data_IF_702469187992
#
_entry.id   IF_702469187992
#
_cell.length_a   1.000
_cell.length_b   1.000
_cell.length_c   1.000
_cell.angle_alpha   90.00
_cell.angle_beta   90.00
_cell.angle_gamma   90.00
#
_symmetry.space_group_name_H-M   'P 1'
#
loop_
_entity.id
_entity.type
_entity.pdbx_description
1 polymer ?
#
# COMPACT_ATOMS: atom_id res chain seq x y z
N UNK A 1 14.39 15.76 3.27
CA UNK A 1 12.56 15.13 3.32
C UNK A 1 12.57 14.61 4.78
N UNK A 2 11.74 15.05 5.41
CA UNK A 2 11.08 14.90 6.57
C UNK A 2 10.22 13.35 6.41
N UNK A 3 10.02 12.70 7.80
CA UNK A 3 8.81 11.42 7.05
C UNK A 3 7.67 11.81 6.92
N UNK A 4 6.70 12.84 7.45
CA UNK A 4 6.13 13.36 6.77
C UNK A 4 5.72 13.81 5.37
N UNK A 5 6.68 14.56 5.04
CA UNK A 5 6.93 14.74 3.44
C UNK A 5 7.09 13.44 2.48
N UNK A 6 7.64 12.59 3.24
CA UNK A 6 8.02 11.51 2.85
C UNK A 6 6.29 10.38 2.42
N UNK A 7 5.99 10.67 3.63
CA UNK A 7 4.59 9.88 3.96
C UNK A 7 3.72 10.41 2.63
N UNK A 8 2.81 11.44 2.92
CA UNK A 8 2.52 11.85 2.16
C UNK A 8 3.12 11.79 0.32
N UNK A 9 3.90 11.85 0.17
CA UNK A 9 4.80 11.59 -1.40
C UNK A 9 4.16 10.18 -1.92
N UNK A 10 4.47 9.38 -0.57
CA UNK A 10 4.19 7.75 -0.98
C UNK A 10 2.37 7.62 -1.20
N UNK A 11 1.43 8.47 -0.94
CA UNK A 11 0.29 8.83 -0.31
C UNK A 11 -0.11 9.17 -1.93
N UNK A 12 0.46 9.99 -2.62
CA UNK A 12 -0.21 10.71 -3.69
C UNK A 12 0.44 10.06 -4.52
N UNK A 13 1.59 9.31 -4.51
CA UNK A 13 2.03 8.17 -5.99
C UNK A 13 0.81 7.01 -5.92
N UNK A 14 0.79 6.55 -4.96
CA UNK A 14 -0.26 5.44 -4.66
C UNK A 14 -1.54 5.86 -5.31
N UNK A 15 -2.35 7.23 -5.03
CA UNK A 15 -3.51 7.83 -5.73
C UNK A 15 -3.48 8.07 -6.99
N UNK A 16 -2.10 8.72 -7.33
CA UNK A 16 -1.73 8.42 -9.11
C UNK A 16 -1.70 7.16 -9.89
N UNK A 17 -1.50 6.24 -8.91
CA UNK A 17 -1.46 5.00 -9.71
C UNK A 17 -2.81 4.19 -9.51
N UNK A 18 -3.72 4.34 -8.61
CA UNK A 18 -4.77 4.45 -8.31
C UNK A 18 -5.80 4.99 -9.78
N UNK A 19 -5.19 6.21 -9.92
CA UNK A 19 -6.18 6.87 -10.52
C UNK A 19 -6.07 6.71 -12.57
N UNK A 20 -4.45 5.79 -12.50
CA UNK A 20 -4.06 5.54 -13.74
C UNK A 20 -4.44 4.08 -14.22
N UNK A 21 -4.88 3.26 -13.30
CA UNK A 21 -5.62 2.21 -13.67
C UNK A 21 -7.65 2.09 -13.58
N UNK A 22 -7.71 3.48 -13.15
CA UNK A 22 -9.23 4.16 -13.45
C UNK A 22 -9.92 3.80 -12.28
N UNK A 23 -9.31 3.78 -11.28
CA UNK A 23 -10.36 4.05 -10.18
C UNK A 23 -10.60 5.36 -10.06
N UNK A 24 -11.71 5.15 -8.83
CA UNK A 24 -12.36 6.87 -8.70
C UNK A 24 -11.59 6.73 -7.24
N UNK A 25 -10.92 7.90 -6.97
CA UNK A 25 -10.19 7.92 -5.51
C UNK A 25 -10.76 9.20 -4.96
N UNK A 26 -11.16 8.77 -3.34
CA UNK A 26 -11.22 10.16 -2.63
C UNK A 26 -10.46 9.68 -1.03
N UNK A 27 -9.81 10.52 -1.10
CA UNK A 27 -9.13 11.22 0.45
C UNK A 27 -9.97 11.98 1.38
N UNK A 28 -9.60 11.12 3.02
CA UNK A 28 -10.46 11.72 4.22
C UNK A 28 -9.76 13.32 3.93
N UNK A 29 -10.46 14.32 3.97
CA UNK A 29 -10.48 15.91 4.92
C UNK A 29 -9.75 15.88 6.22
N UNK A 30 -10.59 15.17 6.75
CA UNK A 30 -9.65 15.01 8.63
C UNK A 30 -8.96 13.87 8.58
N UNK A 31 -8.04 13.48 9.15
CA UNK A 31 -7.76 12.33 9.61
C UNK A 31 -8.16 11.46 10.64
N UNK A 32 -9.22 10.53 9.95
CA UNK A 32 -10.15 9.77 10.68
C UNK A 32 -9.29 8.26 10.68
N UNK A 33 -9.01 7.93 12.19
CA UNK A 33 -8.17 6.51 12.15
C UNK A 33 -8.68 5.76 11.54
N UNK A 34 -7.34 5.21 10.86
CA UNK A 34 -7.38 4.09 10.51
C UNK A 34 -7.47 3.95 8.51
N UNK A 35 -7.25 4.52 7.99
CA UNK A 35 -6.79 4.46 6.59
C UNK A 35 -6.89 5.88 5.93
N UNK A 36 -6.05 6.01 4.45
CA UNK A 36 -6.03 7.09 3.69
C UNK A 36 -6.20 7.65 2.76
N UNK A 37 -6.85 6.54 1.92
CA UNK A 37 -7.17 6.75 0.81
C UNK A 37 -8.50 5.39 0.65
N UNK A 38 -9.31 6.25 0.12
CA UNK A 38 -10.49 5.63 -0.27
C UNK A 38 -10.33 5.41 -1.90
N UNK A 39 -10.90 4.06 -2.18
CA UNK A 39 -10.85 3.50 -3.49
C UNK A 39 -12.09 2.57 -4.63
N UNK A 40 -12.59 3.18 -5.60
CA UNK A 40 -13.47 2.19 -5.77
C UNK A 40 -13.72 2.30 -7.37
N UNK A 41 -14.33 1.45 -8.35
CA UNK A 41 -14.64 1.26 -9.81
C UNK A 41 -16.05 1.01 -9.81
N UNK A 42 -16.48 2.17 -10.75
CA UNK A 42 -17.57 2.54 -11.08
C UNK A 42 -18.25 2.75 -9.49
N UNK A 43 -20.14 1.61 -9.86
CA UNK A 43 -21.17 1.67 -8.72
C UNK A 43 -20.71 1.00 -7.56
N UNK A 44 -18.89 0.32 -7.55
CA UNK A 44 -18.65 -0.82 -6.55
C UNK A 44 -19.01 0.21 -4.90
N UNK A 45 -18.93 -0.72 -3.77
CA UNK A 45 -18.29 -0.46 -2.82
C UNK A 45 -16.72 -0.18 -2.51
N UNK A 46 -16.37 1.36 -2.19
CA UNK A 46 -15.14 1.96 -1.78
C UNK A 46 -14.47 1.17 -0.67
N UNK A 47 -13.07 0.75 -1.20
CA UNK A 47 -12.43 -0.12 -0.21
C UNK A 47 -11.16 1.06 0.38
N UNK A 48 -11.09 0.98 1.80
CA UNK A 48 -10.36 1.51 2.85
C UNK A 48 -8.81 0.94 2.71
N UNK A 49 -7.98 2.03 2.20
CA UNK A 49 -6.40 1.54 2.69
C UNK A 49 -5.74 2.42 3.02
N UNK A 50 -5.19 1.94 4.05
CA UNK A 50 -3.77 2.47 4.78
C UNK A 50 -2.29 2.18 3.68
N UNK A 51 -2.10 3.28 3.24
CA UNK A 51 -0.44 3.56 2.83
C UNK A 51 0.85 3.35 3.60
N UNK A 52 1.82 2.72 3.62
CA UNK A 52 3.05 2.87 4.21
C UNK A 52 3.81 3.12 3.20
N UNK A 53 5.16 4.24 3.88
CA UNK A 53 5.85 4.96 2.73
C UNK A 53 7.36 4.12 3.14
N UNK A 54 8.14 3.94 2.28
CA UNK A 54 9.34 3.49 2.57
C UNK A 54 10.25 4.21 1.39
N UNK A 55 11.35 5.11 1.62
CA UNK A 55 12.05 5.96 0.49
C UNK A 55 12.92 5.14 -0.32
N UNK A 56 13.52 4.35 0.01
CA UNK A 56 14.84 3.52 -0.35
C UNK A 56 14.75 2.21 0.10
N UNK A 57 15.40 0.95 -0.58
CA UNK A 57 15.71 0.00 0.23
C UNK A 57 16.74 -0.07 1.12
N UNK A 58 16.37 -1.10 2.57
CA UNK A 58 17.58 -1.19 3.19
C UNK A 58 18.41 -2.35 2.87
N UNK A 59 19.41 -1.85 2.52
CA UNK A 59 20.35 -2.58 2.75
C UNK A 59 21.19 -3.78 3.74
N UNK A 60 20.43 -5.22 3.92
CA UNK A 60 20.88 -5.93 4.94
C UNK A 60 21.63 -7.14 4.50
N UNK A 61 22.90 -6.77 4.30
CA UNK A 61 23.59 -8.98 4.67
C UNK A 61 23.71 -9.07 3.00
N UNK A 62 24.13 -7.74 2.09
CA UNK A 62 23.98 -7.96 0.86
C UNK A 62 22.89 -8.12 0.03
N UNK A 63 21.65 -8.58 0.84
CA UNK A 63 20.39 -8.26 -0.12
C UNK A 63 19.83 -6.70 0.30
N UNK A 64 19.51 -6.36 -0.79
CA UNK A 64 18.66 -5.19 -0.98
C UNK A 64 17.09 -5.48 -1.22
N UNK A 65 16.52 -4.99 0.13
CA UNK A 65 15.12 -4.92 0.48
C UNK A 65 14.40 -3.53 1.07
N UNK A 66 13.09 -3.92 1.44
CA UNK A 66 12.34 -2.73 1.73
C UNK A 66 11.46 -3.35 3.35
N UNK A 67 11.89 -2.45 4.26
CA UNK A 67 11.20 -2.30 5.14
C UNK A 67 10.13 -1.13 5.18
N UNK A 68 8.92 -2.12 5.97
CA UNK A 68 7.72 -1.14 6.26
C UNK A 68 7.37 -1.43 7.82
N UNK A 69 6.51 -0.80 8.65
CA UNK A 69 5.92 -0.78 9.84
C UNK A 69 4.33 -0.47 9.78
N UNK A 70 3.72 -1.51 9.94
CA UNK A 70 2.61 -1.39 10.40
C UNK A 70 1.76 -1.57 11.27
N UNK A 71 1.97 -0.05 12.48
CA UNK A 71 1.91 -0.40 14.02
C UNK A 71 0.27 -0.47 14.36
N UNK A 72 -0.70 -0.54 13.52
CA UNK A 72 -2.34 -0.76 13.68
C UNK A 72 -3.07 -1.61 12.42
N UNK A 73 -3.67 -2.23 12.36
CA UNK A 73 -4.34 -2.92 11.71
C UNK A 73 -5.90 -3.08 11.80
N UNK A 74 -6.13 -1.59 12.22
CA UNK A 74 -7.64 -1.34 12.49
C UNK A 74 -7.91 0.26 11.87
N UNK A 75 -9.12 -0.47 10.31
CA UNK A 75 -9.89 0.96 9.71
C UNK A 75 -9.83 0.88 8.39
N UNK A 76 -8.45 0.24 7.95
CA UNK A 76 -8.28 -0.28 6.65
C UNK A 76 -9.26 -1.36 6.00
N UNK A 77 -9.38 -1.87 5.01
CA UNK A 77 -9.21 -2.96 4.17
C UNK A 77 -8.27 -3.70 3.80
N UNK A 78 -7.19 -2.52 3.42
CA UNK A 78 -5.76 -3.00 2.34
C UNK A 78 -4.68 -2.39 3.09
N UNK A 79 -3.51 -2.49 3.17
CA UNK A 79 -2.25 -2.31 2.76
C UNK A 79 -1.68 -1.82 1.63
N UNK A 80 -1.97 -0.67 1.32
CA UNK A 80 -0.53 -0.54 0.21
C UNK A 80 0.90 0.08 0.32
N UNK A 81 1.57 -1.08 0.48
CA UNK A 81 3.28 -0.54 1.03
C UNK A 81 3.86 -0.18 -0.42
N UNK A 82 4.55 1.03 -0.48
CA UNK A 82 4.82 1.92 -1.72
C UNK A 82 6.71 2.17 -1.13
N UNK A 83 7.01 1.98 -2.21
CA UNK A 83 8.49 2.22 -2.29
C UNK A 83 8.05 3.36 -3.57
N UNK A 84 8.86 4.76 -3.07
CA UNK A 84 9.55 5.84 -3.51
C UNK A 84 10.03 5.45 -4.74
N UNK A 85 11.51 5.60 -4.50
CA UNK A 85 12.56 4.96 -5.72
C UNK A 85 12.24 4.14 -6.76
N UNK A 86 11.79 3.21 -6.41
CA UNK A 86 11.17 2.34 -7.31
C UNK A 86 9.95 1.99 -8.24
N UNK A 87 9.21 2.76 -7.66
CA UNK A 87 7.53 2.94 -8.12
C UNK A 87 7.29 1.51 -7.38
N UNK A 88 7.25 0.87 -6.71
CA UNK A 88 7.05 -0.97 -6.01
C UNK A 88 5.63 -0.36 -4.92
N UNK A 89 4.94 -1.16 -5.15
CA UNK A 89 3.68 -1.23 -4.50
C UNK A 89 3.20 -2.56 -4.04
N UNK A 90 2.90 -2.64 -3.22
CA UNK A 90 2.59 -4.19 -2.43
C UNK A 90 0.87 -4.07 -1.93
N UNK A 91 0.26 -4.43 -2.46
CA UNK A 91 -1.08 -4.86 -2.07
C UNK A 91 -1.57 -5.78 -1.41
N UNK A 92 -1.83 -5.43 -0.10
CA UNK A 92 -1.44 -6.12 0.67
C UNK A 92 -3.58 -6.25 1.92
N UNK A 93 -3.95 -7.31 1.73
CA UNK A 93 -5.21 -7.42 2.69
C UNK A 93 -4.67 -7.07 4.25
N UNK A 94 -5.43 -6.37 4.74
CA UNK A 94 -5.34 -5.95 6.44
C UNK A 94 -5.36 -7.31 6.87
N UNK A 95 -6.15 -8.61 7.15
CA UNK A 95 -5.72 -10.13 7.38
C UNK A 95 -4.45 -10.56 7.19
N UNK A 96 -3.59 -10.02 5.91
CA UNK A 96 -2.67 -10.85 5.99
C UNK A 96 -1.59 -9.96 6.61
N UNK A 97 -1.57 -8.86 6.74
CA UNK A 97 -0.71 -7.31 6.81
C UNK A 97 -0.21 -7.76 8.67
N UNK A 98 1.36 -8.23 8.63
CA UNK A 98 1.79 -8.01 9.74
C UNK A 98 1.63 -6.41 10.56
N UNK A 99 2.28 -6.65 11.88
CA UNK A 99 2.94 -5.37 12.83
C UNK A 99 4.08 -4.87 12.03
N UNK A 100 5.24 -6.01 11.69
CA UNK A 100 6.32 -5.12 10.64
C UNK A 100 6.56 -6.47 9.57
N UNK A 101 6.37 -5.99 8.28
CA UNK A 101 6.76 -6.40 7.25
C UNK A 101 8.32 -6.33 6.66
N UNK A 102 8.92 -7.11 6.62
CA UNK A 102 10.39 -6.67 5.93
C UNK A 102 9.59 -7.25 4.38
N UNK A 103 10.57 -6.99 3.03
CA UNK A 103 10.39 -7.22 1.65
C UNK A 103 11.83 -7.19 0.68
N UNK A 104 11.52 -7.90 0.56
CA UNK A 104 12.82 -7.73 -1.21
C UNK A 104 12.09 -6.87 -2.52
N UNK A 105 12.98 -5.89 -3.19
CA UNK A 105 12.61 -4.75 -3.29
C UNK A 105 11.51 -4.77 -4.52
N UNK A 106 11.62 -5.91 -5.39
CA UNK A 106 11.39 -6.22 -6.87
C UNK A 106 10.75 -7.74 -6.80
N UNK A 107 9.06 -8.08 -6.01
CA UNK A 107 8.62 -8.89 -5.80
C UNK A 107 9.26 -10.68 -5.93
N UNK A 108 10.94 -10.31 -6.05
CA UNK A 108 11.87 -11.72 -6.57
C UNK A 108 12.30 -12.51 -5.14
N UNK A 109 11.90 -12.13 -3.54
CA UNK A 109 12.48 -13.17 -3.00
C UNK A 109 11.60 -13.71 -2.43
N UNK A 110 11.83 -14.47 -1.19
CA UNK A 110 11.48 -15.39 -0.30
C UNK A 110 10.25 -15.04 0.81
N UNK A 111 10.04 -13.79 0.55
CA UNK A 111 8.68 -13.14 1.57
C UNK A 111 7.01 -13.76 1.04
N UNK A 112 6.31 -14.43 2.05
CA UNK A 112 5.10 -14.65 2.14
C UNK A 112 4.57 -14.05 1.00
N UNK A 113 4.74 -12.29 1.40
CA UNK A 113 4.20 -11.43 0.58
C UNK A 113 4.69 -10.82 -0.32
N UNK A 114 5.51 -11.29 -1.38
CA UNK A 114 6.12 -10.96 -2.33
C UNK A 114 5.00 -11.38 -3.51
N UNK A 115 4.23 -12.36 -3.53
CA UNK A 115 2.69 -12.63 -3.98
C UNK A 115 1.84 -11.10 -4.00
N UNK A 116 1.80 -10.31 -3.10
CA UNK A 116 1.28 -9.35 -3.74
C UNK A 116 1.69 -7.80 -4.24
N UNK A 117 2.83 -8.40 -4.67
CA UNK A 117 3.99 -6.95 -5.58
C UNK A 117 2.74 -6.64 -6.71
N UNK A 118 2.64 -5.33 -7.02
CA UNK A 118 1.79 -4.72 -8.17
C UNK A 118 0.69 -5.54 -7.98
N UNK A 119 -0.46 -6.19 -7.24
CA UNK A 119 -1.72 -6.72 -6.54
C UNK A 119 -2.84 -6.18 -6.52
N UNK A 120 -3.06 -5.13 -7.70
CA UNK A 120 -4.14 -3.88 -7.83
C UNK A 120 -5.46 -4.42 -8.27
N UNK A 121 -5.70 -5.50 -8.55
CA UNK A 121 -6.68 -6.67 -9.25
C UNK A 121 -7.49 -7.07 -8.03
N UNK A 122 -6.79 -7.14 -6.47
CA UNK A 122 -7.40 -7.38 -5.48
C UNK A 122 -8.58 -6.84 -4.87
N UNK A 123 -7.73 -5.41 -4.92
CA UNK A 123 -8.75 -4.36 -5.20
C UNK A 123 -10.40 -4.71 -5.41
N UNK A 124 -10.35 -5.05 -6.88
CA UNK A 124 -11.68 -5.23 -7.65
C UNK A 124 -11.97 -6.20 -7.19
N UNK A 125 -11.62 -7.66 -7.01
CA UNK A 125 -11.88 -8.78 -6.49
C UNK A 125 -13.12 -8.14 -5.56
N UNK A 126 -11.93 -8.15 -4.56
CA UNK A 126 -13.27 -7.70 -2.92
C UNK A 126 -14.18 -6.98 -3.11
N UNK A 127 -14.25 -5.92 -4.19
CA UNK A 127 -15.05 -5.38 -4.50
C UNK A 127 -16.91 -6.59 -4.60
N UNK A 128 -16.32 -7.32 -5.66
CA UNK A 128 -17.40 -7.91 -6.18
C UNK A 128 -18.03 -9.29 -5.11
N UNK A 129 -17.83 -9.32 -4.06
CA UNK A 129 -17.85 -10.13 -3.57
C UNK A 129 -18.20 -9.68 -2.12
N UNK A 130 -18.53 -8.51 -1.80
CA UNK A 130 -18.99 -7.52 -0.72
C UNK A 130 -20.52 -7.53 -1.33
#
# INVERSE_FOLDING_TARGET
MNESQLGAWGEHLVIAELLQRGFYVATPVVDVAGHDVLATIDDLPYQRIQVKTCRQPLQQNGTSGYRFNARSTKGSDFYILCCVFHRSFYVIPTSEMKVSASLTGDGSGSSKLEKYFQAFHMLTNSMKTS
#
